data_IF_195879194926
#
_entry.id   IF_195879194926
#
_cell.length_a   1.000
_cell.length_b   1.000
_cell.length_c   1.000
_cell.angle_alpha   90.00
_cell.angle_beta   90.00
_cell.angle_gamma   90.00
#
_symmetry.space_group_name_H-M   'P 1'
#
loop_
_entity.id
_entity.type
_entity.pdbx_description
1 polymer ?
#
# COMPACT_ATOMS: atom_id res chain seq x y z
N UNK A 1 -0.74 6.36 -22.64
CA UNK A 1 0.25 5.80 -21.88
C UNK A 1 0.22 5.83 -20.74
N UNK A 2 -0.46 4.94 -19.81
CA UNK A 2 -0.66 5.15 -18.66
C UNK A 2 1.15 5.00 -17.62
N UNK A 3 1.62 6.12 -17.68
CA UNK A 3 2.78 5.37 -16.81
C UNK A 3 3.06 4.02 -15.66
N UNK A 4 4.05 3.47 -15.51
CA UNK A 4 3.68 2.25 -14.23
C UNK A 4 3.66 2.98 -13.06
N UNK A 5 4.26 4.00 -12.68
CA UNK A 5 3.99 4.67 -11.41
C UNK A 5 2.36 4.92 -11.30
N UNK A 6 2.14 5.50 -12.64
CA UNK A 6 0.06 6.09 -12.16
C UNK A 6 -0.82 4.78 -11.89
N UNK A 7 0.01 3.17 -12.40
CA UNK A 7 -0.75 2.50 -11.94
C UNK A 7 -0.74 2.03 -11.01
N UNK A 8 0.15 1.85 -10.36
CA UNK A 8 0.81 1.61 -8.66
C UNK A 8 -0.49 2.77 -8.01
N UNK A 9 -0.05 3.84 -8.15
CA UNK A 9 -0.95 4.89 -7.77
C UNK A 9 -2.48 4.68 -7.65
N UNK A 10 -3.27 4.42 -8.75
CA UNK A 10 -4.05 3.75 -9.13
C UNK A 10 -4.95 2.77 -8.32
N UNK A 11 -3.46 1.34 -8.29
CA UNK A 11 -4.17 0.15 -7.52
C UNK A 11 -4.48 0.70 -6.02
N UNK A 12 -3.59 1.81 -5.60
CA UNK A 12 -3.73 2.38 -4.23
C UNK A 12 -4.74 3.43 -3.78
N UNK A 13 -5.52 3.61 -5.27
CA UNK A 13 -6.67 5.25 -5.18
C UNK A 13 -7.67 4.42 -4.31
N UNK A 14 -8.46 5.23 -3.81
CA UNK A 14 -9.89 4.52 -3.20
C UNK A 14 -9.69 3.78 -1.82
N UNK A 15 -9.18 2.95 -1.84
CA UNK A 15 -9.12 2.00 -0.31
C UNK A 15 -7.07 1.96 -0.23
N UNK A 16 -6.88 1.56 1.28
CA UNK A 16 -6.00 1.19 2.00
C UNK A 16 -5.45 0.08 1.42
N UNK A 17 -4.21 -0.51 0.80
CA UNK A 17 -3.93 -1.77 0.12
C UNK A 17 -2.53 -2.12 1.07
N UNK A 18 -2.26 -3.09 1.25
CA UNK A 18 -1.47 -4.06 1.66
C UNK A 18 -0.59 -4.01 0.63
N UNK A 19 1.22 -4.37 0.45
CA UNK A 19 2.01 -4.63 -0.50
C UNK A 19 1.54 -5.81 -1.08
N UNK A 20 1.23 -6.60 -0.64
CA UNK A 20 0.57 -8.21 -0.92
C UNK A 20 -0.33 -8.59 -1.88
N UNK A 21 -1.53 -7.73 -1.39
CA UNK A 21 -2.32 -7.06 -2.30
C UNK A 21 -2.04 -6.35 -3.66
N UNK A 22 -1.48 -5.31 -3.50
CA UNK A 22 -0.59 -4.55 -4.67
C UNK A 22 0.21 -5.74 -5.55
N UNK A 23 0.81 -6.75 -5.07
CA UNK A 23 1.79 -6.89 -5.52
C UNK A 23 1.04 -8.10 -6.77
N UNK A 24 -0.53 -9.17 -5.93
CA UNK A 24 -0.96 -9.82 -7.04
C UNK A 24 -1.69 -9.10 -7.92
N UNK A 25 -2.29 -7.64 -7.46
CA UNK A 25 -3.33 -6.85 -8.50
C UNK A 25 -2.25 -6.38 -9.84
N UNK A 26 -1.21 -6.45 -9.36
CA UNK A 26 -0.14 -5.97 -10.24
C UNK A 26 0.78 -6.77 -11.41
N UNK A 27 0.60 -8.37 -10.76
CA UNK A 27 0.85 -9.23 -10.98
C UNK A 27 2.45 -9.27 -10.98
N UNK A 28 2.96 -8.66 -9.94
CA UNK A 28 4.38 -8.63 -9.19
C UNK A 28 4.72 -9.46 -7.93
N UNK A 29 5.39 -9.27 -7.43
CA UNK A 29 5.82 -9.72 -6.02
C UNK A 29 6.30 -8.80 -5.04
N UNK A 30 6.06 -8.82 -4.10
CA UNK A 30 6.19 -8.05 -2.68
C UNK A 30 7.70 -7.55 -2.89
N UNK A 31 8.65 -8.34 -3.05
CA UNK A 31 10.31 -7.93 -3.20
C UNK A 31 10.72 -6.93 -4.41
N UNK A 32 10.29 -7.11 -5.42
CA UNK A 32 10.34 -5.87 -6.67
C UNK A 32 9.09 -4.62 -6.04
N UNK A 33 8.13 -4.85 -5.67
CA UNK A 33 7.00 -3.74 -5.34
C UNK A 33 8.01 -3.05 -3.93
N UNK A 34 8.86 -3.49 -3.18
CA UNK A 34 9.45 -2.89 -2.09
C UNK A 34 9.70 -1.82 -1.96
N UNK A 35 10.91 -1.70 -3.24
CA UNK A 35 12.05 -0.97 -3.87
C UNK A 35 11.03 0.14 -4.12
N UNK A 36 10.38 0.03 -5.04
CA UNK A 36 9.58 0.88 -5.53
C UNK A 36 8.28 2.02 -4.40
N UNK A 37 8.08 1.00 -3.86
CA UNK A 37 7.22 1.87 -2.40
C UNK A 37 7.87 2.21 -1.72
N UNK A 38 8.82 1.80 -1.31
CA UNK A 38 10.15 2.88 -0.48
C UNK A 38 10.28 4.25 -1.10
N UNK A 39 10.89 4.05 -1.96
CA UNK A 39 11.12 5.53 -3.45
C UNK A 39 9.95 5.83 -3.26
N UNK A 40 8.46 5.69 -3.68
CA UNK A 40 6.86 6.36 -3.47
C UNK A 40 7.39 7.09 -2.19
N UNK A 41 7.41 6.29 -0.90
CA UNK A 41 7.12 6.83 0.28
C UNK A 41 8.23 7.73 0.48
N UNK A 42 9.22 7.87 0.01
CA UNK A 42 10.66 9.17 0.25
C UNK A 42 10.05 10.34 -1.04
N UNK A 43 9.60 10.14 -1.80
CA UNK A 43 9.07 10.57 -2.81
C UNK A 43 7.74 11.33 -2.48
N UNK A 44 6.86 11.45 -1.38
CA UNK A 44 6.21 11.46 -0.63
C UNK A 44 4.64 11.45 -1.22
N UNK A 45 4.37 10.77 -1.87
CA UNK A 45 3.42 10.18 -3.64
C UNK A 45 2.19 9.15 -2.40
N UNK A 46 3.19 8.65 -1.37
CA UNK A 46 2.27 7.40 -0.85
C UNK A 46 2.54 7.75 0.90
N UNK A 47 1.91 7.21 1.97
CA UNK A 47 2.28 7.30 2.92
C UNK A 47 1.52 5.64 3.40
N UNK A 48 2.13 5.57 4.93
CA UNK A 48 1.35 4.47 5.75
C UNK A 48 0.15 5.02 5.81
N UNK A 49 -0.84 4.27 5.72
CA UNK A 49 -1.97 4.53 6.44
C UNK A 49 -2.02 4.07 7.95
N UNK A 50 -1.78 5.13 8.70
CA UNK A 50 -2.10 4.86 10.10
C UNK A 50 -3.52 3.73 9.95
N UNK A 51 -3.36 2.58 10.90
CA UNK A 51 -4.03 1.80 11.13
C UNK A 51 -4.36 2.59 12.66
N UNK A 52 -5.44 3.39 12.62
CA UNK A 52 -5.77 4.40 13.71
C UNK A 52 -5.35 3.64 14.94
N UNK A 53 -5.09 3.97 16.06
CA UNK A 53 -5.15 3.41 17.69
C UNK A 53 -6.59 2.72 17.59
N UNK A 54 -6.39 1.41 17.33
CA UNK A 54 -7.93 0.77 17.08
C UNK A 54 -7.55 -0.20 16.65
N UNK A 55 -7.77 -1.47 17.06
CA UNK A 55 -7.40 -2.70 16.60
C UNK A 55 -7.61 -3.15 15.23
N UNK A 56 -6.55 -3.51 14.73
CA UNK A 56 -7.07 -4.78 13.37
C UNK A 56 -7.62 -4.80 13.18
N UNK A 57 -9.36 -4.32 12.43
CA UNK A 57 -10.44 -5.16 11.90
C UNK A 57 -10.74 -6.48 11.95
N UNK A 58 -9.63 -7.37 12.10
CA UNK A 58 -9.81 -8.24 12.42
C UNK A 58 -10.23 -8.33 13.77
N UNK A 59 -11.58 -8.38 14.30
CA UNK A 59 -11.98 -8.47 15.80
C UNK A 59 -11.98 -9.39 16.85
N UNK A 60 -12.69 -10.41 17.13
CA UNK A 60 -12.25 -11.46 17.71
C UNK A 60 -12.29 -12.63 16.46
N UNK A 61 -11.11 -12.29 15.27
CA UNK A 61 -10.16 -13.38 14.60
C UNK A 61 -9.93 -14.37 15.76
N UNK A 62 -10.38 -15.33 15.69
CA UNK A 62 -10.11 -16.73 15.92
C UNK A 62 -9.11 -17.53 15.23
N UNK A 63 -8.39 -17.01 14.59
CA UNK A 63 -7.48 -17.24 13.36
C UNK A 63 -5.78 -16.30 13.65
N UNK A 64 -5.93 -15.48 15.18
CA UNK A 64 -4.37 -14.62 15.36
C UNK A 64 -3.34 -15.50 14.95
N UNK A 65 -3.24 -17.05 15.28
CA UNK A 65 -2.56 -17.89 14.87
C UNK A 65 -1.86 -18.21 14.00
N UNK A 66 -3.01 -17.78 12.46
CA UNK A 66 -2.80 -17.80 11.50
C UNK A 66 -2.30 -16.32 10.42
N UNK A 67 -2.44 -14.90 11.31
CA UNK A 67 -2.73 -13.68 10.70
C UNK A 67 -0.92 -13.76 10.71
N UNK A 68 -0.42 -14.11 9.18
CA UNK A 68 1.11 -13.79 8.90
C UNK A 68 1.28 -12.40 8.79
N UNK A 69 0.43 -11.64 9.75
CA UNK A 69 1.10 -10.01 9.48
C UNK A 69 1.03 -9.81 11.35
N UNK A 70 1.53 -11.17 12.09
CA UNK A 70 1.92 -10.56 13.49
C UNK A 70 3.65 -10.30 13.73
N UNK A 71 3.81 -10.45 12.93
CA UNK A 71 5.79 -10.63 13.34
C UNK A 71 6.15 -10.25 11.90
N UNK A 72 6.54 -8.94 12.04
CA UNK A 72 7.45 -8.75 10.51
C UNK A 72 8.45 -7.04 11.12
N UNK A 73 9.71 -7.23 11.52
CA UNK A 73 10.84 -6.23 11.57
C UNK A 73 11.10 -5.23 11.06
N UNK A 74 10.22 -5.62 9.33
CA UNK A 74 10.55 -4.35 8.62
C UNK A 74 9.61 -2.99 8.43
N UNK A 75 9.81 -2.16 8.91
CA UNK A 75 8.69 -0.90 8.68
C UNK A 75 7.41 -1.10 8.05
N UNK A 76 6.40 -1.81 9.12
CA UNK A 76 5.59 -2.51 8.77
C UNK A 76 4.61 -1.36 7.80
N UNK A 77 4.99 -1.39 6.63
CA UNK A 77 4.18 -0.71 5.25
C UNK A 77 2.89 -1.71 4.95
N UNK A 78 2.43 -1.95 6.20
CA UNK A 78 1.09 -2.62 5.97
C UNK A 78 0.12 -2.44 5.48
N UNK A 79 -0.52 -0.98 5.38
CA UNK A 79 -1.31 -0.31 4.23
C UNK A 79 -0.66 1.04 3.96
N UNK A 80 -0.69 0.87 2.50
CA UNK A 80 -0.74 1.96 1.95
C UNK A 80 -1.93 3.01 1.70
N UNK A 81 -1.66 4.25 1.52
CA UNK A 81 -2.45 4.76 1.42
C UNK A 81 -1.60 5.98 0.72
N UNK A 82 -2.50 6.90 -0.76
CA UNK A 82 -2.01 8.00 -1.50
C UNK A 82 -1.97 9.15 -0.49
N UNK A 83 -0.92 10.12 -0.91
CA UNK A 83 -1.45 11.13 0.01
C UNK A 83 -1.83 12.11 -0.75
N UNK A 84 -2.32 13.73 -0.19
CA UNK A 84 -2.58 14.38 -1.15
C UNK A 84 -1.76 14.87 -2.35
N UNK A 85 -0.36 14.87 -2.47
CA UNK A 85 0.35 14.63 -3.76
C UNK A 85 0.34 13.28 -4.91
N UNK A 86 0.16 12.26 -4.10
CA UNK A 86 0.11 11.59 -4.63
C UNK A 86 -1.05 11.12 -5.25
N UNK A 87 -2.41 11.81 -4.92
CA UNK A 87 -3.92 12.02 -5.27
C UNK A 87 -3.68 13.16 -6.34
N UNK A 88 -3.12 14.21 -6.46
CA UNK A 88 -2.90 14.95 -7.31
C UNK A 88 -2.37 14.53 -8.49
N UNK A 89 -0.78 13.88 -8.49
CA UNK A 89 -0.06 13.54 -9.46
C UNK A 89 -1.17 12.30 -10.25
N UNK A 90 -1.65 11.68 -9.66
CA UNK A 90 -2.92 9.99 -10.19
C UNK A 90 -3.88 11.06 -11.08
N UNK A 91 -4.46 12.50 -10.66
CA UNK A 91 -5.71 12.97 -11.43
C UNK A 91 -4.92 13.36 -12.53
N UNK A 92 -3.43 14.13 -12.63
CA UNK A 92 -2.56 14.65 -13.86
C UNK A 92 -2.40 13.60 -14.79
N UNK A 93 -2.14 12.87 -14.57
CA UNK A 93 -1.84 11.33 -15.05
C UNK A 93 -2.84 10.42 -15.94
N UNK A 94 -4.07 10.43 -15.31
CA UNK A 94 -5.40 10.32 -15.90
C UNK A 94 -5.62 10.90 -16.93
N UNK A 95 -5.95 10.54 -18.80
CA UNK A 95 -6.43 11.26 -19.29
C UNK A 95 -7.65 11.78 -19.23
#
# INVERSE_FOLDING_TARGET
>A
MTAPLAQILQAIAGQPRTPGELARQLGTTEDVLGGMLRTLHAGGFVQEAQSGAGACSCGPCALKSLCRNAESDTPNLSLLRLTARGETYLRRSLP
#
